data_IF_920254745591
#
_entry.id   IF_920254745591
#
_cell.length_a   1.000
_cell.length_b   1.000
_cell.length_c   1.000
_cell.angle_alpha   90.00
_cell.angle_beta   90.00
_cell.angle_gamma   90.00
#
_symmetry.space_group_name_H-M   'P 1'
#
loop_
_entity.id
_entity.type
_entity.pdbx_description
1 polymer ?
#
# COMPACT_ATOMS: atom_id res chain seq x y z
N UNK A 1 20.61 21.27 -14.61
CA UNK A 1 19.78 20.30 -15.46
C UNK A 1 20.37 19.60 -16.30
N UNK A 2 21.16 18.24 -15.68
CA UNK A 2 21.81 17.36 -16.44
C UNK A 2 20.66 15.88 -17.09
N UNK A 3 20.76 16.04 -18.10
CA UNK A 3 19.92 14.47 -18.43
C UNK A 3 21.42 13.36 -18.98
N UNK A 4 20.61 12.31 -18.84
CA UNK A 4 21.31 10.88 -19.06
C UNK A 4 20.53 10.28 -19.60
N UNK A 5 21.17 9.62 -20.81
CA UNK A 5 20.00 8.81 -21.80
C UNK A 5 20.72 7.15 -21.78
N UNK A 6 19.43 6.63 -21.57
CA UNK A 6 19.35 4.85 -22.13
C UNK A 6 18.68 4.68 -23.45
N UNK A 7 19.30 3.62 -24.02
CA UNK A 7 18.73 3.31 -25.00
C UNK A 7 18.71 1.30 -24.94
N UNK A 8 18.03 1.06 -25.17
CA UNK A 8 17.38 -0.23 -25.37
C UNK A 8 16.80 -1.21 -26.53
N UNK A 9 17.33 -0.71 -28.07
CA UNK A 9 17.10 -0.73 -28.81
C UNK A 9 15.82 -0.46 -29.49
N UNK A 10 14.82 -0.25 -29.00
CA UNK A 10 13.61 0.48 -29.26
C UNK A 10 13.12 1.59 -28.52
N UNK A 11 13.59 2.36 -27.52
CA UNK A 11 13.01 2.90 -27.09
C UNK A 11 14.17 3.73 -26.28
N UNK A 12 14.15 5.26 -26.52
CA UNK A 12 15.08 6.41 -25.86
C UNK A 12 14.72 6.75 -24.37
N UNK A 13 15.10 6.93 -23.36
CA UNK A 13 14.73 7.71 -22.17
C UNK A 13 15.83 8.04 -21.44
N UNK A 14 15.62 9.77 -20.89
CA UNK A 14 16.20 10.43 -20.44
C UNK A 14 15.69 10.79 -19.13
N UNK A 15 16.68 10.59 -18.00
CA UNK A 15 16.02 10.41 -16.38
C UNK A 15 16.79 12.39 -15.95
N UNK A 16 16.14 12.97 -15.35
CA UNK A 16 16.62 14.44 -14.50
C UNK A 16 17.45 13.82 -13.68
N UNK A 17 18.68 14.56 -14.24
CA UNK A 17 19.28 14.90 -12.44
C UNK A 17 19.69 16.45 -12.50
N UNK A 18 19.67 16.88 -10.95
CA UNK A 18 20.28 17.65 -9.99
C UNK A 18 21.74 17.58 -9.95
N UNK A 19 22.16 18.49 -10.31
CA UNK A 19 23.64 18.32 -9.67
C UNK A 19 24.30 17.16 -9.16
N UNK A 20 24.44 17.08 -10.61
CA UNK A 20 24.49 14.96 -10.58
C UNK A 20 23.76 13.86 -10.18
N UNK A 21 22.86 13.99 -8.79
CA UNK A 21 21.76 13.52 -8.16
C UNK A 21 21.14 13.28 -9.45
N UNK A 22 20.06 12.07 -9.46
CA UNK A 22 18.70 11.45 -10.17
C UNK A 22 17.60 11.84 -9.55
N UNK A 23 16.77 12.45 -10.29
CA UNK A 23 15.52 12.90 -9.82
C UNK A 23 14.79 11.54 -9.72
N UNK A 24 14.60 10.58 -9.08
CA UNK A 24 13.66 9.75 -9.06
C UNK A 24 12.40 9.82 -9.61
N UNK A 25 11.88 9.14 -10.68
CA UNK A 25 10.28 9.47 -11.18
C UNK A 25 10.52 10.38 -12.32
N UNK A 26 11.11 11.33 -12.35
CA UNK A 26 11.38 12.26 -13.84
C UNK A 26 11.94 11.93 -14.46
N UNK A 27 11.35 11.41 -15.76
CA UNK A 27 11.81 10.89 -16.80
C UNK A 27 10.81 11.29 -18.36
N UNK A 28 11.80 11.42 -19.33
CA UNK A 28 10.99 11.35 -20.41
C UNK A 28 11.82 10.28 -21.27
N UNK A 29 10.51 9.70 -21.76
CA UNK A 29 10.91 8.26 -22.75
C UNK A 29 9.95 8.20 -23.57
N UNK A 30 10.53 7.56 -25.09
CA UNK A 30 10.36 7.51 -25.86
C UNK A 30 10.18 6.39 -27.09
N UNK A 31 9.32 5.50 -27.37
CA UNK A 31 9.41 4.27 -28.26
C UNK A 31 9.17 4.56 -29.46
N UNK A 32 10.43 3.86 -30.84
CA UNK A 32 9.99 4.18 -31.95
C UNK A 32 9.80 2.11 -32.74
N UNK A 33 8.87 2.16 -33.75
CA UNK A 33 9.16 0.91 -34.52
C UNK A 33 10.20 0.93 -35.20
N UNK A 34 10.66 -0.16 -36.25
CA UNK A 34 11.49 -0.52 -37.20
C UNK A 34 11.67 0.15 -37.90
N UNK A 35 10.05 1.08 -38.56
CA UNK A 35 10.39 2.37 -39.38
C UNK A 35 10.92 3.83 -38.64
N UNK A 36 11.42 3.90 -37.56
CA UNK A 36 11.46 5.01 -37.03
C UNK A 36 10.22 5.83 -36.77
N UNK A 37 8.94 5.10 -36.32
CA UNK A 37 7.67 6.03 -36.02
C UNK A 37 7.82 5.64 -34.68
N UNK A 38 7.22 7.14 -33.89
CA UNK A 38 6.64 7.53 -33.03
C UNK A 38 5.26 6.00 -32.30
N UNK A 39 5.89 5.38 -31.20
CA UNK A 39 5.01 4.15 -31.20
C UNK A 39 4.05 4.59 -29.49
N UNK A 40 5.15 5.23 -28.91
CA UNK A 40 5.06 5.57 -26.93
C UNK A 40 5.76 7.02 -27.21
N UNK A 41 5.15 7.58 -26.38
CA UNK A 41 5.94 8.77 -25.48
C UNK A 41 5.21 9.01 -23.86
N UNK A 42 6.09 8.95 -23.01
CA UNK A 42 5.82 9.35 -21.63
C UNK A 42 6.28 10.32 -21.01
N UNK A 43 5.80 11.12 -20.43
CA UNK A 43 6.69 12.40 -20.04
C UNK A 43 6.13 11.94 -18.25
N UNK A 44 7.16 12.18 -17.42
CA UNK A 44 6.76 12.78 -16.17
C UNK A 44 7.92 13.42 -15.65
N UNK A 45 7.30 14.73 -14.68
CA UNK A 45 7.65 15.71 -14.30
C UNK A 45 7.29 16.50 -12.97
N UNK A 46 8.34 16.60 -11.37
CA UNK A 46 7.81 16.52 -10.26
C UNK A 46 8.30 18.39 -10.38
N UNK A 47 7.04 19.23 -10.20
CA UNK A 47 7.64 20.20 -9.72
C UNK A 47 7.53 21.27 -8.50
N UNK A 48 8.86 20.53 -7.72
CA UNK A 48 9.62 20.53 -6.73
C UNK A 48 10.75 21.40 -6.56
N UNK A 49 11.25 21.86 -5.58
CA UNK A 49 12.39 22.78 -4.84
C UNK A 49 13.04 21.39 -4.79
N UNK A 50 14.17 21.25 -5.29
CA UNK A 50 15.01 20.30 -4.87
C UNK A 50 16.01 20.87 -3.53
N UNK A 51 16.11 19.67 -3.06
CA UNK A 51 16.80 20.05 -1.34
C UNK A 51 18.19 20.30 -1.50
N UNK A 52 19.08 21.12 -0.71
CA UNK A 52 20.36 21.43 -1.08
C UNK A 52 21.33 20.53 -0.53
N UNK A 53 21.41 19.78 -1.94
CA UNK A 53 23.02 19.02 -1.84
C UNK A 53 24.59 19.34 -1.02
N UNK A 54 24.12 20.58 -0.54
CA UNK A 54 25.65 20.85 0.36
C UNK A 54 25.64 20.11 1.02
N UNK A 55 24.75 19.67 1.82
CA UNK A 55 24.32 19.98 3.51
C UNK A 55 23.93 18.61 3.80
N UNK A 56 24.41 17.42 2.89
CA UNK A 56 24.73 15.83 2.75
C UNK A 56 25.54 15.32 4.20
N UNK A 57 25.16 14.88 5.02
CA UNK A 57 25.84 13.76 5.60
C UNK A 57 26.86 13.17 5.10
N UNK A 58 28.47 12.52 5.57
CA UNK A 58 28.91 11.80 4.92
C UNK A 58 28.68 10.95 4.39
N UNK A 59 29.37 10.03 3.84
CA UNK A 59 28.48 8.76 2.97
C UNK A 59 28.59 7.65 4.02
N UNK A 60 29.82 7.78 5.01
CA UNK A 60 30.29 6.61 6.49
C UNK A 60 29.14 7.07 7.38
N UNK A 61 28.74 8.39 7.55
CA UNK A 61 27.00 8.64 9.05
C UNK A 61 26.09 8.00 7.76
N UNK A 62 25.67 8.47 6.60
CA UNK A 62 24.47 7.62 6.13
C UNK A 62 24.50 6.23 5.87
N UNK A 63 25.65 5.41 5.86
CA UNK A 63 26.07 3.97 5.84
C UNK A 63 25.81 3.52 7.30
N UNK A 64 26.05 4.13 8.04
CA UNK A 64 25.71 3.44 9.59
C UNK A 64 24.88 4.04 10.04
N UNK A 65 23.56 4.65 9.96
CA UNK A 65 22.07 5.18 9.77
C UNK A 65 21.60 4.05 9.27
N UNK A 66 22.36 3.31 7.94
CA UNK A 66 21.03 2.69 7.14
C UNK A 66 21.29 1.21 7.92
N UNK A 67 22.48 1.32 8.57
CA UNK A 67 22.66 -0.12 9.45
C UNK A 67 21.78 -0.15 10.98
N UNK A 68 21.70 0.86 11.38
CA UNK A 68 21.27 0.91 12.59
C UNK A 68 19.46 0.70 12.05
N UNK A 69 19.38 0.70 10.86
CA UNK A 69 17.66 1.04 10.53
C UNK A 69 17.16 -0.56 9.55
N UNK A 70 17.80 -1.21 9.33
CA UNK A 70 18.47 -2.62 8.13
C UNK A 70 19.03 -3.63 8.94
N UNK A 71 18.80 -4.49 8.49
CA UNK A 71 19.13 -6.03 9.55
C UNK A 71 19.86 -6.55 7.86
N UNK A 72 20.63 -7.20 7.88
CA UNK A 72 21.27 -7.96 7.26
C UNK A 72 21.10 -9.34 7.10
N UNK A 73 20.04 -10.31 5.76
CA UNK A 73 19.56 -11.27 6.54
C UNK A 73 19.97 -12.40 5.05
N UNK A 74 19.60 -13.58 5.85
CA UNK A 74 20.11 -14.91 4.68
C UNK A 74 18.84 -14.94 3.81
N UNK A 75 19.05 -15.29 2.79
CA UNK A 75 17.95 -15.56 1.76
C UNK A 75 18.08 -16.73 0.81
N UNK A 76 17.43 -17.60 0.05
CA UNK A 76 17.58 -18.21 -0.55
C UNK A 76 16.87 -17.92 -1.86
N UNK A 77 17.62 -17.42 -2.98
CA UNK A 77 17.13 -16.58 -4.18
C UNK A 77 17.12 -17.38 -5.20
N UNK A 78 15.56 -17.67 -5.92
CA UNK A 78 15.68 -18.49 -7.34
C UNK A 78 16.04 -17.73 -8.23
N UNK A 79 17.20 -17.79 -9.24
CA UNK A 79 17.43 -17.29 -9.57
C UNK A 79 17.29 -18.48 -11.48
N UNK A 80 16.46 -17.33 -12.29
CA UNK A 80 15.71 -17.95 -13.62
C UNK A 80 17.10 -17.66 -14.54
N UNK A 81 17.09 -18.91 -15.93
CA UNK A 81 17.67 -18.65 -16.36
C UNK A 81 17.37 -19.33 -17.78
N UNK A 82 17.16 -18.87 -18.78
CA UNK A 82 16.12 -19.41 -20.34
C UNK A 82 16.27 -21.14 -20.14
N UNK A 83 17.04 -21.65 -19.35
CA UNK A 83 17.29 -23.24 -19.16
C UNK A 83 17.24 -24.03 -18.15
N UNK A 84 17.52 -23.48 -16.90
CA UNK A 84 17.25 -23.68 -15.45
C UNK A 84 17.12 -22.67 -14.35
N UNK A 85 15.91 -23.43 -13.68
CA UNK A 85 16.67 -22.28 -12.23
C UNK A 85 17.36 -22.90 -11.20
N UNK A 86 18.03 -21.95 -11.14
CA UNK A 86 19.56 -22.10 -9.81
C UNK A 86 18.73 -21.85 -8.51
N UNK A 87 19.03 -22.11 -7.77
CA UNK A 87 18.82 -21.61 -6.24
C UNK A 87 20.56 -21.17 -5.56
N UNK A 88 20.43 -19.69 -5.56
CA UNK A 88 21.34 -19.01 -4.75
C UNK A 88 21.18 -18.84 -3.50
N UNK A 89 22.32 -18.65 -2.75
CA UNK A 89 22.63 -18.39 -1.17
C UNK A 89 22.69 -16.75 -1.06
N UNK A 90 22.04 -15.74 -0.41
CA UNK A 90 22.29 -14.56 -0.83
C UNK A 90 22.15 -13.45 0.67
N UNK A 91 22.52 -12.54 0.88
CA UNK A 91 22.51 -11.49 1.63
C UNK A 91 21.54 -10.74 1.44
N UNK A 92 20.62 -10.23 1.89
CA UNK A 92 19.92 -8.73 1.25
C UNK A 92 19.27 -8.29 2.47
N UNK A 93 18.67 -7.25 2.56
CA UNK A 93 17.67 -6.68 3.75
C UNK A 93 16.52 -6.52 3.73
N UNK A 94 15.87 -6.76 4.53
CA UNK A 94 14.01 -7.12 4.32
C UNK A 94 13.20 -5.43 3.71
N UNK A 95 13.94 -4.89 3.84
CA UNK A 95 12.88 -3.66 3.67
C UNK A 95 13.64 -2.01 2.51
N UNK A 96 12.48 -2.14 1.59
CA UNK A 96 13.36 -0.57 0.79
C UNK A 96 13.18 0.65 1.52
N UNK A 97 13.88 0.65 2.74
CA UNK A 97 14.56 1.68 3.41
C UNK A 97 15.77 2.89 2.75
N UNK A 98 15.28 3.43 2.50
CA UNK A 98 16.37 5.04 2.96
C UNK A 98 16.79 5.39 3.73
N UNK A 99 17.70 6.46 3.46
CA UNK A 99 18.25 7.35 4.53
C UNK A 99 17.86 8.27 4.35
N UNK A 100 17.25 9.46 4.60
CA UNK A 100 17.50 10.94 4.26
C UNK A 100 18.95 11.06 4.33
N UNK A 101 19.83 11.87 3.50
CA UNK A 101 20.89 12.34 3.37
C UNK A 101 21.55 13.38 4.08
N UNK A 102 20.69 14.61 4.84
CA UNK A 102 20.73 15.52 5.35
C UNK A 102 20.17 15.11 6.83
N UNK A 103 19.64 14.43 7.36
CA UNK A 103 19.25 14.49 9.03
C UNK A 103 19.59 12.60 9.46
N UNK A 104 19.61 11.81 8.37
CA UNK A 104 20.27 10.61 9.00
C UNK A 104 18.91 9.53 9.44
N UNK A 105 18.19 10.23 8.70
CA UNK A 105 16.53 9.61 9.94
C UNK A 105 16.48 8.50 8.31
N UNK A 106 15.33 7.43 8.76
CA UNK A 106 14.86 6.77 7.96
C UNK A 106 13.84 7.29 6.95
N UNK A 107 13.67 6.81 6.00
CA UNK A 107 13.01 7.02 5.18
C UNK A 107 12.36 5.68 4.14
N UNK A 108 11.27 5.47 4.17
CA UNK A 108 10.56 4.48 3.70
C UNK A 108 9.91 4.62 2.30
N UNK A 109 10.13 3.95 1.44
CA UNK A 109 9.89 4.05 -0.30
C UNK A 109 7.94 4.15 -0.22
N UNK A 110 7.36 3.71 0.19
CA UNK A 110 5.73 3.73 0.48
C UNK A 110 5.24 5.00 1.68
N UNK A 111 6.25 5.73 2.21
CA UNK A 111 5.63 7.30 2.65
C UNK A 111 5.03 8.08 2.04
N UNK A 112 5.87 7.86 0.06
CA UNK A 112 5.15 8.97 -0.39
C UNK A 112 3.91 9.26 -0.98
N UNK A 113 2.92 9.38 0.36
CA UNK A 113 1.27 9.75 0.07
C UNK A 113 0.98 10.66 1.28
N UNK A 114 1.79 11.00 2.06
CA UNK A 114 1.76 12.40 2.48
C UNK A 114 2.49 12.93 3.56
N UNK A 115 2.77 14.09 3.55
CA UNK A 115 3.60 15.15 4.98
C UNK A 115 2.68 15.18 6.19
N UNK A 116 1.49 14.66 5.64
CA UNK A 116 0.49 14.46 6.86
C UNK A 116 0.33 13.02 7.40
N UNK A 117 1.36 12.60 8.76
CA UNK A 117 1.42 11.76 9.69
C UNK A 117 -0.50 11.66 10.08
N UNK A 118 -0.75 10.37 10.27
CA UNK A 118 -2.41 10.22 10.34
C UNK A 118 -2.20 11.03 12.09
N UNK A 119 -3.15 11.92 12.25
CA UNK A 119 -4.10 12.09 13.40
C UNK A 119 -4.46 11.17 14.50
N UNK A 120 -3.69 10.33 15.18
CA UNK A 120 -4.53 9.33 15.80
C UNK A 120 -5.13 9.94 17.56
N UNK A 121 -4.47 11.39 17.59
CA UNK A 121 -4.88 11.53 19.05
C UNK A 121 -6.51 11.72 19.35
N UNK A 122 -7.34 11.48 18.33
CA UNK A 122 -8.73 11.22 18.85
C UNK A 122 -9.08 9.65 19.31
N UNK A 123 -8.10 8.53 19.28
CA UNK A 123 -8.37 7.46 19.76
C UNK A 123 -8.00 6.97 21.01
N UNK A 124 -8.94 7.19 21.77
CA UNK A 124 -9.08 6.37 23.42
C UNK A 124 -8.52 5.46 23.70
N UNK A 125 -9.26 4.33 22.99
CA UNK A 125 -9.11 2.81 22.65
C UNK A 125 -7.30 2.57 23.01
N UNK A 126 -6.63 2.06 23.95
CA UNK A 126 -5.44 2.12 24.41
C UNK A 126 -4.80 0.59 23.23
N UNK A 127 -5.86 -0.07 22.94
CA UNK A 127 -5.17 -1.42 22.35
C UNK A 127 -5.80 -0.62 20.77
N UNK A 128 -6.93 -0.28 20.83
CA UNK A 128 -7.04 0.59 19.57
C UNK A 128 -6.01 1.52 19.11
N UNK A 129 -5.50 2.22 19.75
CA UNK A 129 -4.64 3.31 19.56
C UNK A 129 -2.96 2.40 19.19
N UNK A 130 -2.77 1.15 20.14
CA UNK A 130 -1.44 0.39 19.68
C UNK A 130 -1.40 -0.79 18.00
N UNK A 131 -3.29 -1.02 18.11
CA UNK A 131 -3.16 -1.54 16.42
C UNK A 131 -2.88 -0.52 15.36
N UNK A 132 -3.46 0.60 15.42
CA UNK A 132 -2.98 1.99 14.59
C UNK A 132 -2.13 2.71 14.55
N UNK A 133 -1.09 2.57 15.66
CA UNK A 133 0.50 2.90 15.25
C UNK A 133 1.39 1.79 14.82
N UNK A 134 0.96 0.47 15.13
CA UNK A 134 1.41 -0.05 13.88
C UNK A 134 1.21 -0.65 12.64
N UNK A 135 -0.17 -0.24 12.12
CA UNK A 135 -0.28 -0.12 10.65
C UNK A 135 0.37 0.97 10.44
N UNK A 136 0.35 2.34 10.83
CA UNK A 136 1.19 3.63 10.57
C UNK A 136 2.47 3.54 10.24
N UNK A 137 2.83 2.59 11.59
CA UNK A 137 4.42 2.01 11.57
C UNK A 137 4.93 1.51 10.04
N UNK A 138 3.84 0.85 9.77
CA UNK A 138 3.87 -0.04 8.52
C UNK A 138 3.04 0.86 7.12
N UNK A 139 2.93 1.82 7.14
CA UNK A 139 2.34 3.10 6.02
C UNK A 139 0.96 2.58 5.58
N UNK A 140 0.12 2.12 6.34
CA UNK A 140 -1.34 1.94 6.06
C UNK A 140 -1.62 3.23 6.45
N UNK A 141 -1.72 4.50 5.90
CA UNK A 141 -2.39 5.42 5.84
C UNK A 141 -3.77 5.31 6.27
N UNK A 142 -4.74 5.64 7.63
CA UNK A 142 -6.03 5.34 7.69
C UNK A 142 -7.00 6.65 7.82
N UNK A 143 -6.33 7.90 8.04
CA UNK A 143 -6.73 9.39 7.70
C UNK A 143 -5.99 10.63 8.13
N UNK A 144 -6.09 11.19 6.89
CA UNK A 144 -5.30 13.10 7.75
C UNK A 144 -6.30 13.18 8.58
N UNK A 145 -7.18 13.47 8.71
CA UNK A 145 -7.97 14.11 9.84
C UNK A 145 -8.18 13.42 10.90
N UNK A 146 -8.21 14.39 11.69
CA UNK A 146 -8.52 13.28 13.43
C UNK A 146 -9.49 13.07 13.41
N UNK A 147 -9.52 11.69 13.67
CA UNK A 147 -11.04 10.74 13.89
C UNK A 147 -10.80 10.23 15.89
N UNK A 148 -11.83 9.68 15.93
CA UNK A 148 -12.02 8.35 16.86
C UNK A 148 -12.12 7.14 16.74
N UNK A 149 -11.84 6.00 17.36
CA UNK A 149 -12.51 5.14 17.15
C UNK A 149 -13.83 4.74 17.00
N UNK A 150 -14.87 5.61 17.41
CA UNK A 150 -16.68 5.24 17.43
C UNK A 150 -16.78 6.22 16.70
N UNK A 151 -15.70 7.01 16.18
CA UNK A 151 -16.56 7.46 14.16
C UNK A 151 -16.86 6.97 13.15
N UNK A 152 -18.41 6.77 12.71
CA UNK A 152 -18.19 6.11 11.34
C UNK A 152 -17.06 5.93 10.24
N UNK A 153 -16.43 5.04 9.88
CA UNK A 153 -15.24 5.10 9.03
C UNK A 153 -16.35 5.85 7.28
N UNK A 154 -15.67 6.37 6.53
CA UNK A 154 -15.83 7.09 5.33
C UNK A 154 -15.44 5.39 4.40
N UNK A 155 -16.19 5.76 2.91
CA UNK A 155 -16.05 4.26 2.21
C UNK A 155 -14.19 4.72 1.33
N UNK A 156 -14.12 5.42 0.87
CA UNK A 156 -12.69 6.16 0.39
C UNK A 156 -11.73 5.81 1.23
N UNK A 157 -11.84 6.09 2.37
CA UNK A 157 -10.55 5.77 3.74
C UNK A 157 -10.00 4.34 3.25
N UNK A 158 -11.32 3.00 3.79
CA UNK A 158 -11.23 1.87 3.73
C UNK A 158 -10.98 1.81 2.65
N UNK A 159 -11.91 1.66 1.36
CA UNK A 159 -11.00 1.46 -0.37
C UNK A 159 -9.70 1.56 -0.90
N UNK A 160 -8.82 2.78 -0.29
CA UNK A 160 -7.81 3.24 0.13
C UNK A 160 -6.89 2.19 -0.02
N UNK A 161 -7.14 1.87 1.71
CA UNK A 161 -7.00 0.75 2.51
C UNK A 161 -6.63 -0.49 1.76
N UNK A 162 -7.58 -0.78 1.09
CA UNK A 162 -7.53 -2.04 0.84
C UNK A 162 -7.10 -2.23 -0.67
N UNK A 163 -7.20 -1.01 -1.08
CA UNK A 163 -6.10 -1.19 -2.48
C UNK A 163 -7.27 -1.28 -3.64
N UNK A 164 -8.78 -1.23 -3.19
CA UNK A 164 -9.59 -0.96 -4.18
C UNK A 164 -10.56 0.28 -4.60
N UNK A 165 -10.58 0.31 -5.69
CA UNK A 165 -11.09 1.82 -6.65
C UNK A 165 -12.56 1.56 -6.95
N UNK A 166 -13.63 2.29 -6.38
CA UNK A 166 -14.83 1.94 -6.67
C UNK A 166 -15.47 2.70 -7.83
N UNK A 167 -14.73 4.34 -7.80
CA UNK A 167 -15.30 5.77 -8.37
C UNK A 167 -16.56 5.63 -8.58
N UNK A 168 -17.31 5.14 -6.84
CA UNK A 168 -18.14 5.79 -6.06
C UNK A 168 -17.68 6.99 -4.96
N UNK A 169 -19.18 8.06 -5.09
CA UNK A 169 -18.64 9.06 -3.75
C UNK A 169 -18.61 8.61 -2.59
N UNK A 170 -17.51 9.03 -1.70
CA UNK A 170 -17.59 9.21 -0.70
C UNK A 170 -18.48 8.48 0.17
N UNK A 171 -18.84 7.88 0.89
CA UNK A 171 -20.03 7.78 2.23
C UNK A 171 -19.96 6.88 3.77
N UNK A 172 -20.46 7.19 4.27
CA UNK A 172 -20.08 6.46 5.71
C UNK A 172 -20.22 4.82 5.39
N UNK A 173 -19.68 3.78 6.23
CA UNK A 173 -19.71 2.49 5.77
C UNK A 173 -20.93 2.10 6.82
N UNK A 174 -21.58 1.15 6.44
CA UNK A 174 -22.06 -0.03 7.32
C UNK A 174 -20.99 -1.20 7.33
N UNK A 175 -21.12 -2.45 8.27
CA UNK A 175 -20.82 -3.20 8.31
C UNK A 175 -20.77 -4.26 7.49
N UNK A 176 -21.95 -4.35 6.58
CA UNK A 176 -22.62 -4.84 5.38
C UNK A 176 -21.09 -4.33 4.08
N UNK A 177 -21.12 -3.02 4.34
CA UNK A 177 -20.48 -2.75 3.01
C UNK A 177 -19.30 -2.34 3.18
N UNK A 178 -18.36 -2.88 4.24
CA UNK A 178 -17.05 -2.94 5.10
C UNK A 178 -16.56 -4.26 4.34
N UNK A 179 -17.12 -5.20 4.41
CA UNK A 179 -17.43 -6.92 3.77
C UNK A 179 -17.32 -7.40 2.56
N UNK A 180 -18.20 -5.88 1.69
CA UNK A 180 -17.99 -6.55 0.46
C UNK A 180 -16.72 -5.77 0.01
N UNK A 181 -16.45 -4.58 0.65
CA UNK A 181 -14.70 -4.00 0.24
C UNK A 181 -13.93 -5.03 0.27
N UNK A 182 -13.85 -5.35 1.59
CA UNK A 182 -12.63 -6.58 2.03
C UNK A 182 -12.86 -7.42 1.20
N UNK A 183 -14.03 -8.00 0.70
CA UNK A 183 -13.89 -9.08 -0.11
C UNK A 183 -13.75 -9.03 -1.47
N UNK A 184 -13.78 -7.76 -2.42
CA UNK A 184 -13.26 -7.48 -3.43
C UNK A 184 -11.88 -7.28 -3.60
N UNK A 185 -11.40 -6.43 -2.51
CA UNK A 185 -10.31 -6.49 -2.29
C UNK A 185 -9.27 -8.33 -2.42
N UNK A 186 -9.73 -8.68 -1.50
CA UNK A 186 -8.77 -10.69 -1.41
C UNK A 186 -9.20 -11.83 -2.33
N UNK A 187 -10.75 -11.18 -3.07
CA UNK A 187 -10.68 -12.50 -3.92
C UNK A 187 -11.69 -12.06 -4.98
N UNK A 188 -11.81 -10.24 -5.53
CA UNK A 188 -12.46 -9.91 -6.38
C UNK A 188 -14.16 -9.97 -6.65
N UNK A 189 -14.84 -9.67 -7.63
CA UNK A 189 -16.39 -9.71 -7.67
C UNK A 189 -16.83 -11.40 -7.77
N UNK A 190 -15.79 -12.23 -9.12
CA UNK A 190 -16.24 -13.27 -9.29
C UNK A 190 -16.83 -13.87 -8.58
N UNK A 191 -15.90 -14.64 -7.88
CA UNK A 191 -16.27 -16.10 -6.63
C UNK A 191 -17.60 -15.18 -5.68
N UNK A 192 -17.35 -14.13 -5.18
CA UNK A 192 -18.62 -13.89 -4.33
C UNK A 192 -19.71 -13.82 -5.16
N UNK A 193 -20.27 -13.46 -6.19
CA UNK A 193 -21.29 -13.39 -7.13
C UNK A 193 -21.70 -14.30 -7.81
N UNK A 194 -21.29 -15.64 -7.41
CA UNK A 194 -21.63 -17.32 -7.91
C UNK A 194 -22.60 -17.91 -6.57
N UNK A 195 -23.70 -17.68 -7.83
CA UNK A 195 -25.16 -17.99 -7.06
C UNK A 195 -25.48 -19.27 -6.70
N UNK A 196 -26.52 -19.32 -5.31
CA UNK A 196 -26.62 -20.48 -4.99
C UNK A 196 -26.12 -21.17 -4.48
N UNK A 197 -24.49 -21.09 -4.12
CA UNK A 197 -23.67 -22.03 -3.14
C UNK A 197 -23.00 -21.60 -2.41
N UNK A 198 -23.44 -20.44 -1.57
CA UNK A 198 -23.41 -19.66 -0.27
C UNK A 198 -24.51 -19.67 0.65
N UNK A 199 -24.12 -20.02 1.81
CA UNK A 199 -24.81 -20.06 2.91
C UNK A 199 -24.08 -18.95 3.53
N UNK A 200 -25.32 -18.33 4.68
CA UNK A 200 -25.18 -17.29 5.64
C UNK A 200 -24.36 -17.81 6.86
N UNK A 201 -23.07 -17.42 7.18
CA UNK A 201 -22.65 -17.69 8.86
C UNK A 201 -23.66 -16.86 9.70
N UNK A 202 -24.28 -15.95 9.50
CA UNK A 202 -25.02 -15.48 10.25
C UNK A 202 -26.18 -15.58 10.11
N UNK A 203 -27.23 -15.13 11.56
CA UNK A 203 -28.31 -15.56 12.01
C UNK A 203 -29.25 -14.70 11.23
N UNK A 204 -28.73 -13.29 11.14
CA UNK A 204 -29.33 -11.93 10.96
C UNK A 204 -29.54 -11.97 9.50
N UNK A 205 -28.64 -12.53 8.88
CA UNK A 205 -28.62 -12.50 7.38
C UNK A 205 -28.92 -14.09 6.66
N UNK A 206 -30.20 -13.77 5.53
CA UNK A 206 -30.48 -14.55 4.38
C UNK A 206 -29.57 -15.01 3.61
N UNK A 207 -29.92 -16.81 2.75
CA UNK A 207 -29.00 -16.94 2.15
C UNK A 207 -29.20 -16.58 0.89
N UNK A 208 -30.54 -16.29 0.47
CA UNK A 208 -30.89 -15.39 -0.15
C UNK A 208 -30.46 -13.79 -0.75
N UNK A 209 -29.46 -13.54 0.24
CA UNK A 209 -29.26 -12.18 0.55
C UNK A 209 -28.07 -11.98 -0.86
N UNK A 210 -28.21 -10.96 -1.19
CA UNK A 210 -27.44 -10.63 -2.62
C UNK A 210 -25.95 -10.67 -2.20
N UNK A 211 -25.68 -10.19 -1.10
CA UNK A 211 -24.11 -10.06 -0.59
C UNK A 211 -23.81 -11.02 0.23
N UNK A 212 -24.18 -11.93 0.46
CA UNK A 212 -24.06 -13.58 1.34
C UNK A 212 -23.12 -14.12 0.95
N UNK A 213 -22.24 -14.22 -0.67
CA UNK A 213 -21.08 -14.66 -0.96
C UNK A 213 -19.67 -13.56 -0.45
N UNK A 214 -20.18 -12.64 -0.73
CA UNK A 214 -19.00 -11.41 0.14
C UNK A 214 -18.83 -12.03 1.51
N UNK A 215 -19.66 -12.02 2.49
CA UNK A 215 -19.90 -12.42 4.01
C UNK A 215 -19.37 -13.34 4.31
N UNK A 216 -19.75 -14.51 3.29
CA UNK A 216 -19.23 -16.00 3.34
C UNK A 216 -17.88 -16.14 3.45
N UNK A 217 -17.40 -15.47 2.41
CA UNK A 217 -15.89 -15.52 2.52
C UNK A 217 -15.02 -14.56 3.35
N UNK A 218 -15.30 -13.45 3.68
CA UNK A 218 -15.27 -12.17 5.11
C UNK A 218 -15.19 -13.38 6.15
N UNK A 219 -15.77 -13.77 6.31
CA UNK A 219 -16.16 -14.94 8.00
C UNK A 219 -15.52 -15.85 7.69
N UNK A 220 -15.06 -16.27 6.67
CA UNK A 220 -14.30 -17.59 6.37
C UNK A 220 -12.66 -17.24 6.64
N UNK A 221 -12.38 -16.04 6.14
CA UNK A 221 -11.19 -15.47 6.34
C UNK A 221 -10.71 -14.72 7.68
N UNK A 222 -11.91 -14.55 8.80
CA UNK A 222 -11.74 -14.30 9.67
C UNK A 222 -11.74 -12.58 9.70
N UNK A 223 -12.31 -11.95 8.65
CA UNK A 223 -12.32 -10.34 8.65
C UNK A 223 -13.36 -10.56 9.69
N UNK A 224 -14.46 -11.21 10.09
CA UNK A 224 -15.28 -10.52 11.01
C UNK A 224 -16.10 -12.26 11.55
N UNK A 225 -16.32 -12.12 12.89
CA UNK A 225 -16.72 -13.59 13.28
C UNK A 225 -18.23 -12.93 14.57
N UNK A 226 -18.20 -14.15 15.07
CA UNK A 226 -19.89 -14.23 15.64
C UNK A 226 -21.18 -14.42 14.85
N UNK A 227 -22.32 -14.83 15.29
CA UNK A 227 -23.38 -15.24 14.91
C UNK A 227 -24.34 -14.38 14.23
N UNK A 228 -24.17 -13.27 14.44
CA UNK A 228 -24.94 -11.88 13.71
C UNK A 228 -24.13 -10.90 13.02
N UNK A 229 -24.27 -10.45 11.66
CA UNK A 229 -23.43 -9.41 11.03
C UNK A 229 -23.71 -8.02 11.46
N UNK A 230 -25.51 -7.63 11.79
CA UNK A 230 -25.60 -6.46 12.01
C UNK A 230 -25.68 -5.98 10.20
N UNK A 231 -25.59 -6.24 9.65
CA UNK A 231 -25.17 -5.54 8.05
C UNK A 231 -25.36 -4.23 8.39
N UNK A 232 -26.35 -3.59 8.54
CA UNK A 232 -26.94 -2.12 8.64
C UNK A 232 -26.30 -1.20 9.79
N UNK A 233 -25.58 -1.78 10.87
CA UNK A 233 -25.02 -0.85 11.31
C UNK A 233 -23.66 -0.60 11.06
N UNK A 234 -23.14 0.70 11.91
CA UNK A 234 -21.98 1.55 11.46
C UNK A 234 -20.64 0.63 11.44
N UNK A 235 -20.28 0.89 10.33
CA UNK A 235 -17.94 0.49 10.76
C UNK A 235 -18.25 1.51 10.54
N UNK A 236 -17.30 1.39 11.97
CA UNK A 236 -16.41 2.62 13.46
C UNK A 236 -14.95 2.23 12.53
N UNK A 237 -14.07 3.40 12.63
CA UNK A 237 -12.98 3.37 12.33
C UNK A 237 -12.16 2.51 13.35
N UNK A 238 -12.30 2.01 14.32
CA UNK A 238 -12.01 1.01 15.53
C UNK A 238 -12.58 -0.29 14.67
N UNK A 239 -13.43 -0.17 14.15
CA UNK A 239 -13.94 -2.11 13.18
C UNK A 239 -12.84 -1.81 12.08
N UNK A 240 -12.64 -0.68 11.53
CA UNK A 240 -11.79 -0.70 10.71
C UNK A 240 -10.19 -0.91 10.80
N UNK A 241 -9.44 -0.39 11.68
CA UNK A 241 -8.19 -0.90 12.38
C UNK A 241 -8.15 -2.23 12.71
N UNK A 242 -9.03 -2.84 13.68
CA UNK A 242 -8.96 -3.59 13.65
C UNK A 242 -8.75 -5.24 12.55
N UNK A 243 -9.77 -4.88 11.60
CA UNK A 243 -9.74 -5.76 10.35
C UNK A 243 -8.98 -5.52 9.22
N UNK A 244 -7.97 -4.54 9.47
CA UNK A 244 -7.06 -4.45 8.74
C UNK A 244 -5.53 -4.82 9.17
N UNK A 245 -5.62 -4.95 10.50
CA UNK A 245 -4.35 -5.12 11.55
C UNK A 245 -4.46 -6.60 11.68
N UNK A 246 -5.72 -7.55 11.67
CA UNK A 246 -5.75 -8.67 11.96
C UNK A 246 -5.51 -9.08 9.94
N UNK A 247 -5.45 -8.72 9.43
CA UNK A 247 -5.56 -9.24 7.98
C UNK A 247 -3.88 -8.72 7.59
N UNK A 248 -3.69 -7.72 7.83
CA UNK A 248 -1.80 -7.54 7.45
C UNK A 248 -0.90 -7.40 8.63
N UNK A 249 -1.16 -7.77 9.53
CA UNK A 249 -0.35 -7.66 10.83
C UNK A 249 -0.33 -9.35 11.65
N UNK A 250 -0.98 -9.94 11.20
CA UNK A 250 -1.28 -11.31 11.63
C UNK A 250 -0.14 -12.44 11.16
N UNK A 251 0.69 -11.71 10.54
CA UNK A 251 2.15 -12.56 9.95
C UNK A 251 3.60 -12.80 10.98
#
# INVERSE_FOLDING_TARGET
>A
MCIRDSYNGSSHSWDRYSSDILVSGDSISVGLNADMKLTNYSYSYTDVKLPDSSRMLSTDMVMQKFWENNDLNLYYLARFTDKKTKTVLVYGTDSDVYVDATTGEPVYDWQYSSDAANDLSGIKDKKILKMAKALDDHGYLISTEKFSENDTADSAVFEQLMGVNTDEESKKLTRGDALVIFTKSVAGDAIPELKGIYKSPFSDVKDTDKNVGYYAIAYAMGAVSGNKLNAKADFTYGDMIKMVYTFYAAE
#
